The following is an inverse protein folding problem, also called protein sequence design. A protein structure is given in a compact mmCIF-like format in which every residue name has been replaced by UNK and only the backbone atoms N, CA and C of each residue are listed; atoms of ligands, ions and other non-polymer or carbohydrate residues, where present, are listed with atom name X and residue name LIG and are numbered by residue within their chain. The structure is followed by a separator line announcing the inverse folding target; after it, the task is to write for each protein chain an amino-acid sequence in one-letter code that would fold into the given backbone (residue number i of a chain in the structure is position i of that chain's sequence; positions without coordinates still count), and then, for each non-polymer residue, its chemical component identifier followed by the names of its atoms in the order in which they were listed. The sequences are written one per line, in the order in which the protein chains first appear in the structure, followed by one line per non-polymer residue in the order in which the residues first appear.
data_IF_232498735052
#
_entry.id   IF_232498735052
#
_cell.length_a   1.000
_cell.length_b   1.000
_cell.length_c   1.000
_cell.angle_alpha   90.00
_cell.angle_beta   90.00
_cell.angle_gamma   90.00
#
_symmetry.space_group_name_H-M   'P 1'
#
loop_
_entity.id
_entity.type
_entity.pdbx_description
1 polymer ?
#
# COMPACT_ATOMS: atom_id res chain seq x y z
N UNK A 1 17.41 -26.52 3.87
CA UNK A 1 15.69 -25.13 3.85
C UNK A 1 16.81 -24.17 3.82
N UNK A 2 17.11 -23.52 2.58
CA UNK A 2 18.01 -22.39 2.47
C UNK A 2 17.74 -21.08 2.45
N UNK A 3 17.15 -20.78 4.22
CA UNK A 3 16.97 -19.62 5.15
C UNK A 3 16.35 -18.49 4.57
N UNK A 4 15.65 -17.94 3.19
CA UNK A 4 15.65 -16.85 2.48
C UNK A 4 14.03 -16.98 2.07
N UNK A 5 13.59 -16.57 2.83
CA UNK A 5 11.91 -16.13 2.69
C UNK A 5 11.84 -15.75 1.33
N UNK A 6 10.80 -16.42 0.70
CA UNK A 6 10.23 -16.10 -0.49
C UNK A 6 9.16 -14.51 -0.14
N UNK A 7 8.82 -13.73 -1.73
CA UNK A 7 7.96 -12.51 -1.24
C UNK A 7 6.44 -12.97 -0.97
N UNK A 8 6.04 -14.20 -1.72
CA UNK A 8 5.00 -14.52 -1.37
C UNK A 8 4.81 -15.02 -0.15
N UNK A 9 5.72 -16.00 0.82
CA UNK A 9 6.21 -15.90 2.15
C UNK A 9 5.96 -15.39 3.14
N UNK A 10 6.43 -13.97 2.25
CA UNK A 10 6.27 -12.76 3.23
C UNK A 10 4.89 -11.91 3.19
N UNK A 11 4.67 -12.02 2.09
CA UNK A 11 3.31 -11.43 2.06
C UNK A 11 2.43 -11.69 3.26
N UNK A 12 1.97 -13.69 3.36
CA UNK A 12 1.44 -14.44 4.02
C UNK A 12 1.97 -14.19 5.44
N UNK A 13 3.00 -13.88 5.72
CA UNK A 13 3.61 -13.66 7.44
C UNK A 13 2.82 -12.39 7.70
N UNK A 14 3.02 -11.91 6.94
CA UNK A 14 2.68 -10.35 7.18
C UNK A 14 1.23 -10.37 7.41
N UNK A 15 0.38 -10.86 6.40
CA UNK A 15 -1.06 -10.64 6.43
C UNK A 15 -1.58 -11.35 7.56
N UNK A 16 -0.70 -12.55 7.79
CA UNK A 16 -0.95 -13.40 9.57
C UNK A 16 -0.78 -12.21 10.94
N UNK A 17 -0.04 -11.61 10.78
CA UNK A 17 0.38 -10.64 11.47
C UNK A 17 -0.44 -9.72 11.59
N UNK A 18 -0.63 -9.13 10.76
CA UNK A 18 -1.72 -7.62 10.69
C UNK A 18 -3.45 -8.29 11.33
N UNK A 19 -3.55 -9.75 11.13
CA UNK A 19 -4.99 -10.38 11.40
C UNK A 19 -4.44 -10.62 13.21
N UNK A 20 -3.33 -10.74 14.11
CA UNK A 20 -3.46 -10.77 15.17
C UNK A 20 -3.75 -9.11 16.02
N UNK A 21 -2.82 -8.65 14.61
CA UNK A 21 -2.93 -6.94 15.40
C UNK A 21 -3.28 -5.76 14.74
N UNK A 22 -4.76 -6.05 14.58
CA UNK A 22 -5.65 -5.27 13.55
C UNK A 22 -6.17 -3.97 14.29
N UNK A 23 -5.13 -3.90 15.08
CA UNK A 23 -4.86 -2.07 15.66
C UNK A 23 -3.87 -1.97 15.72
N UNK A 24 -2.81 -1.37 14.66
CA UNK A 24 -1.63 -0.51 15.06
C UNK A 24 -0.76 0.04 14.74
N UNK A 25 -0.29 0.70 15.33
CA UNK A 25 0.00 2.38 14.94
C UNK A 25 1.64 2.05 14.48
N UNK A 26 2.08 2.02 12.84
CA UNK A 26 3.68 2.61 12.16
C UNK A 26 4.24 3.99 12.05
N UNK A 27 5.23 4.11 12.64
CA UNK A 27 6.22 4.92 12.02
C UNK A 27 6.53 5.04 10.82
N UNK A 28 5.72 5.48 9.83
CA UNK A 28 6.03 6.03 8.94
C UNK A 28 7.24 6.71 8.36
N UNK A 29 7.76 6.43 7.15
CA UNK A 29 8.69 7.35 6.86
C UNK A 29 8.60 8.14 5.43
N UNK A 30 9.41 8.97 4.52
CA UNK A 30 9.24 8.55 3.04
C UNK A 30 10.47 7.63 2.70
N UNK A 31 10.35 8.12 1.41
CA UNK A 31 11.71 6.75 0.67
C UNK A 31 12.81 7.11 1.13
N UNK A 32 12.93 8.32 1.39
CA UNK A 32 14.73 8.78 1.71
C UNK A 32 14.69 8.66 3.40
N UNK A 33 13.76 8.03 4.33
CA UNK A 33 13.87 7.73 5.55
C UNK A 33 13.40 8.84 6.16
N UNK A 34 12.59 10.44 5.89
CA UNK A 34 12.22 11.26 7.26
C UNK A 34 11.06 10.91 7.37
N UNK A 35 10.88 10.92 8.51
CA UNK A 35 9.46 11.08 9.31
C UNK A 35 8.20 11.63 8.79
N UNK A 36 7.44 10.66 8.76
CA UNK A 36 6.37 11.49 8.08
C UNK A 36 4.36 11.13 9.15
N UNK A 37 3.55 11.13 8.74
CA UNK A 37 2.49 10.93 9.32
C UNK A 37 2.40 9.24 9.99
N UNK A 38 2.28 9.39 10.82
CA UNK A 38 2.64 7.72 11.56
C UNK A 38 0.60 6.81 10.97
N UNK A 39 1.17 6.07 10.27
CA UNK A 39 0.24 5.00 9.80
C UNK A 39 -0.49 4.28 10.57
N UNK A 40 -1.96 4.70 10.82
CA UNK A 40 -2.78 4.06 11.45
C UNK A 40 -3.88 2.85 10.78
N UNK A 41 -3.18 1.24 10.93
CA UNK A 41 -3.94 0.39 10.12
C UNK A 41 -4.61 -0.35 11.57
N UNK A 42 -6.28 -0.41 11.11
CA UNK A 42 -7.17 -0.11 12.14
C UNK A 42 -8.41 -1.35 11.19
N UNK A 43 -8.35 -2.49 11.87
CA UNK A 43 -9.43 -3.32 10.56
C UNK A 43 -10.42 -4.14 11.59
N UNK A 44 -11.66 -4.65 11.44
CA UNK A 44 -12.88 -5.40 12.41
C UNK A 44 -12.58 -6.77 12.05
N UNK A 45 -12.38 -6.71 10.41
CA UNK A 45 -12.78 -8.10 9.86
C UNK A 45 -11.95 -7.86 8.24
N UNK A 46 -11.38 -8.57 7.59
CA UNK A 46 -10.23 -8.81 6.79
C UNK A 46 -11.25 -9.58 5.19
N UNK A 47 -11.36 -9.11 4.05
CA UNK A 47 -11.99 -9.86 3.28
C UNK A 47 -11.20 -9.97 1.87
N UNK A 48 -11.39 -11.51 0.63
CA UNK A 48 -10.83 -11.37 -0.07
C UNK A 48 -11.41 -10.62 -1.74
N UNK A 49 -10.29 -9.11 -2.07
CA UNK A 49 -10.94 -8.36 -3.16
C UNK A 49 -11.86 -9.56 -4.11
N UNK A 50 -13.09 -8.89 -4.38
CA UNK A 50 -13.68 -9.43 -5.04
C UNK A 50 -13.72 -8.77 -6.58
N UNK A 51 -13.90 -8.85 -8.19
CA UNK A 51 -14.22 -8.02 -8.97
C UNK A 51 -15.28 -8.12 -9.77
N UNK A 52 -16.05 -7.16 -9.69
CA UNK A 52 -15.63 -5.95 -8.89
C UNK A 52 -15.81 -6.06 -7.61
N UNK A 53 -15.00 -5.17 -6.78
CA UNK A 53 -15.06 -5.18 -5.76
C UNK A 53 -16.80 -4.53 -4.63
N UNK A 54 -16.66 -5.38 -3.91
CA UNK A 54 -17.73 -4.86 -3.24
C UNK A 54 -18.28 -3.40 -2.77
N UNK A 55 -19.47 -3.18 -2.97
CA UNK A 55 -19.54 -1.90 -1.99
C UNK A 55 -18.94 -2.34 -0.46
N UNK A 56 -18.34 -1.19 -0.12
CA UNK A 56 -17.34 -0.86 1.27
C UNK A 56 -18.93 0.09 1.74
N UNK A 57 -19.44 -0.35 2.77
CA UNK A 57 -20.55 0.04 3.96
C UNK A 57 -19.48 0.36 5.03
N UNK A 58 -18.16 -0.16 5.74
CA UNK A 58 -17.33 0.22 6.83
C UNK A 58 -16.02 0.24 6.14
N UNK A 59 -15.75 1.39 6.45
CA UNK A 59 -13.72 1.59 6.03
C UNK A 59 -12.88 0.59 6.81
N UNK A 60 -13.36 -0.09 7.85
CA UNK A 60 -12.13 -1.01 8.91
C UNK A 60 -12.18 -2.54 7.63
N UNK A 61 -12.44 -2.48 7.02
CA UNK A 61 -12.30 -4.05 6.36
C UNK A 61 -11.16 -3.54 5.45
N UNK A 62 -10.40 -4.62 6.13
CA UNK A 62 -8.67 -5.26 5.45
C UNK A 62 -9.35 -5.96 4.04
N UNK A 63 -8.97 -5.08 2.82
CA UNK A 63 -9.15 -6.34 1.80
C UNK A 63 -7.72 -6.76 1.57
N UNK A 64 -7.59 -8.17 1.37
CA UNK A 64 -6.33 -9.00 0.78
C UNK A 64 -6.51 -8.65 -0.91
N UNK A 65 -5.66 -8.10 -1.89
CA UNK A 65 -6.12 -8.53 -2.81
C UNK A 65 -5.48 -9.83 -3.80
N UNK A 66 -6.12 -10.37 -4.29
CA UNK A 66 -6.15 -11.60 -5.30
C UNK A 66 -4.67 -11.62 -6.05
N UNK A 67 -3.55 -12.86 -5.91
CA UNK A 67 -2.66 -12.91 -6.54
C UNK A 67 -2.94 -12.00 -8.49
N UNK A 68 -1.78 -11.00 -8.72
CA UNK A 68 -1.70 -10.87 -9.71
C UNK A 68 -2.64 -9.51 -10.09
N UNK A 69 -3.47 -9.34 -9.07
CA UNK A 69 -4.56 -8.11 -8.87
C UNK A 69 -3.26 -6.65 -9.16
N UNK A 70 -3.72 -5.47 -9.83
CA UNK A 70 -2.42 -4.99 -10.33
C UNK A 70 -1.86 -4.28 -8.72
N UNK A 71 -0.64 -3.50 -8.71
CA UNK A 71 0.13 -3.03 -7.74
C UNK A 71 -0.29 -3.34 -6.18
N UNK A 72 -0.71 -4.15 -5.91
CA UNK A 72 -1.74 -3.59 -4.44
C UNK A 72 -1.69 -4.66 -3.93
N UNK A 73 -1.15 -5.44 -2.55
CA UNK A 73 -1.38 -6.96 -2.09
C UNK A 73 -2.61 -6.21 -1.03
N UNK A 74 -2.72 -5.48 -0.48
CA UNK A 74 -3.89 -4.52 0.69
C UNK A 74 -4.48 -3.56 0.06
N UNK A 75 -5.65 -3.27 0.50
CA UNK A 75 -6.33 -2.09 0.31
C UNK A 75 -7.17 -2.04 1.75
N UNK A 76 -7.03 -0.95 2.32
CA UNK A 76 -8.03 -0.53 3.80
C UNK A 76 -8.05 0.75 3.87
N UNK A 77 -9.58 0.76 3.54
CA UNK A 77 -10.25 2.07 2.93
C UNK A 77 -10.05 2.81 1.68
N UNK A 78 -8.74 4.13 2.28
CA UNK A 78 -8.23 4.55 0.63
C UNK A 78 -7.26 4.64 0.70
N UNK A 79 -6.34 3.54 1.95
CA UNK A 79 -4.68 3.26 1.93
C UNK A 79 -4.65 1.73 0.89
N UNK A 80 -3.91 2.24 -0.08
CA UNK A 80 -3.51 0.98 -0.59
C UNK A 80 -2.14 0.79 -0.53
N UNK A 81 -1.83 -0.95 -0.06
CA UNK A 81 -0.70 -1.33 0.35
C UNK A 81 -0.12 -2.24 -0.20
N UNK A 82 1.43 -1.67 -0.54
CA UNK A 82 2.05 -2.73 -1.73
C UNK A 82 3.51 -3.45 -0.71
N UNK A 83 3.46 -4.22 -0.79
CA UNK A 83 4.81 -5.38 0.27
C UNK A 83 5.67 -5.96 -0.63
N UNK A 84 6.86 -5.67 -0.51
CA UNK A 84 8.23 -6.68 -1.17
C UNK A 84 9.01 -7.01 -0.38
N UNK A 85 9.86 -7.90 -0.35
CA UNK A 85 11.29 -8.15 0.77
C UNK A 85 12.40 -7.26 -0.09
N UNK A 86 12.19 -6.84 -1.64
CA UNK A 86 13.27 -5.74 -2.59
C UNK A 86 12.86 -4.38 -1.90
N UNK A 87 13.82 -2.99 -2.21
CA UNK A 87 13.62 -2.27 -1.80
C UNK A 87 12.89 -1.26 -3.12
N UNK A 88 12.19 -0.20 -2.91
CA UNK A 88 11.07 0.37 -3.88
C UNK A 88 11.86 0.65 -4.86
N UNK A 89 13.22 0.81 -5.22
CA UNK A 89 13.58 1.18 -6.68
C UNK A 89 13.45 -0.12 -7.34
N UNK A 90 14.02 -1.39 -6.80
CA UNK A 90 14.01 -2.77 -7.39
C UNK A 90 12.51 -2.62 -7.94
N UNK A 91 11.89 -3.18 -6.72
CA UNK A 91 10.28 -3.31 -6.79
C UNK A 91 9.17 -2.42 -7.93
N UNK A 92 9.83 -1.00 -7.80
CA UNK A 92 8.51 -0.60 -8.59
C UNK A 92 8.85 -0.21 -9.91
N UNK A 93 9.10 -1.37 -10.84
CA UNK A 93 9.17 -1.72 -12.41
C UNK A 93 8.48 -2.16 -12.87
N UNK A 94 7.93 -2.58 -14.17
CA UNK A 94 6.98 -3.68 -14.89
C UNK A 94 5.41 -3.50 -13.96
N UNK A 95 4.99 -4.66 -13.85
CA UNK A 95 3.99 -4.72 -13.29
C UNK A 95 3.40 -4.52 -11.77
N UNK A 96 4.61 -3.83 -11.09
CA UNK A 96 4.59 -3.72 -9.65
C UNK A 96 4.81 -1.90 -10.15
N UNK A 97 5.13 -0.93 -11.25
CA UNK A 97 5.32 0.24 -10.99
C UNK A 97 3.90 0.81 -10.90
N UNK A 98 4.25 1.72 -9.85
CA UNK A 98 3.06 2.48 -9.14
C UNK A 98 2.41 3.35 -10.05
N UNK A 99 2.92 3.87 -11.60
CA UNK A 99 2.06 4.97 -12.21
C UNK A 99 1.32 4.14 -12.82
N UNK A 100 1.34 2.85 -13.17
CA UNK A 100 0.65 2.09 -13.86
C UNK A 100 -0.69 1.97 -13.67
N UNK A 101 -0.81 1.91 -12.25
CA UNK A 101 -2.51 1.77 -11.09
C UNK A 101 -2.99 3.33 -11.47
N UNK A 102 -2.31 4.11 -12.36
CA UNK A 102 -3.07 5.52 -12.35
C UNK A 102 -3.10 5.54 -13.76
N UNK A 103 -2.45 5.38 -15.06
CA UNK A 103 -2.32 5.45 -16.06
C UNK A 103 -2.86 4.17 -17.03
N UNK A 104 -3.07 3.06 -16.65
CA UNK A 104 -3.19 1.86 -17.28
C UNK A 104 -5.05 1.96 -17.29
N UNK A 105 -5.67 2.06 -18.02
CA UNK A 105 -6.92 2.37 -18.31
C UNK A 105 -7.43 0.87 -19.13
N UNK A 106 -8.29 0.41 -17.96
CA UNK A 106 -9.47 -0.23 -18.39
C UNK A 106 -11.03 0.10 -18.51
N UNK A 107 -11.82 0.50 -19.52
CA UNK A 107 -12.91 1.06 -19.32
C UNK A 107 -13.14 2.30 -19.27
N UNK A 108 -11.97 3.27 -19.57
CA UNK A 108 -11.65 4.37 -19.53
C UNK A 108 -11.10 4.75 -18.20
N UNK A 109 -11.25 3.98 -17.07
CA UNK A 109 -10.97 4.33 -15.48
C UNK A 109 -9.37 3.32 -15.43
N UNK A 110 -8.78 4.13 -14.19
CA UNK A 110 -7.47 3.49 -13.91
C UNK A 110 -7.78 2.75 -12.90
N UNK A 111 -6.77 1.99 -12.36
CA UNK A 111 -7.42 0.78 -11.42
C UNK A 111 -7.68 1.55 -10.41
N UNK A 112 -7.09 2.45 -9.73
CA UNK A 112 -7.39 3.13 -8.63
C UNK A 112 -8.90 4.04 -8.56
N UNK A 113 -9.41 4.36 -9.65
CA UNK A 113 -10.66 4.72 -9.97
C UNK A 113 -11.55 4.08 -9.89
N UNK A 114 -11.25 3.10 -10.23
CA UNK A 114 -12.24 1.30 -10.55
C UNK A 114 -12.49 0.85 -9.55
N UNK A 115 -11.44 0.73 -8.25
CA UNK A 115 -11.97 0.12 -7.01
C UNK A 115 -12.40 1.27 -6.42
N UNK A 116 -12.53 2.54 -6.52
CA UNK A 116 -12.81 3.32 -5.56
C UNK A 116 -14.34 3.70 -5.97
N UNK A 117 -14.80 3.59 -7.29
CA UNK A 117 -15.61 3.49 -7.39
C UNK A 117 -16.94 2.27 -7.51
N UNK A 118 -16.38 1.19 -7.54
CA UNK A 118 -16.82 0.10 -7.22
C UNK A 118 -16.94 -0.16 -5.35
N UNK A 119 -16.09 0.65 -4.48
CA UNK A 119 -16.23 0.43 -3.31
C UNK A 119 -17.32 1.77 -2.80
N UNK A 120 -16.90 2.52 -3.11
CA UNK A 120 -18.25 4.22 -2.53
C UNK A 120 -19.07 4.21 -3.26
N UNK A 121 -19.55 3.52 -4.56
CA UNK A 121 -20.18 4.11 -5.49
C UNK A 121 -20.53 5.69 -6.10
N UNK A 122 -19.31 6.15 -6.40
CA UNK A 122 -19.20 7.73 -6.91
C UNK A 122 -18.18 7.54 -7.96
N UNK A 123 -18.31 8.87 -8.79
CA UNK A 123 -17.29 8.90 -9.99
C UNK A 123 -16.07 9.82 -8.83
N UNK A 124 -15.11 8.89 -8.82
CA UNK A 124 -13.64 9.32 -8.50
C UNK A 124 -12.66 9.41 -9.91
N UNK A 125 -11.62 10.35 -9.70
CA UNK A 125 -10.64 10.81 -10.30
C UNK A 125 -9.14 10.42 -9.79
N UNK A 126 -8.76 9.98 -10.43
CA UNK A 126 -7.24 9.93 -9.44
C UNK A 126 -6.44 9.57 -10.62
N UNK A 127 -5.18 10.42 -10.31
CA UNK A 127 -3.78 10.98 -11.33
C UNK A 127 -3.03 11.62 -10.67
N UNK A 128 -1.44 11.49 -11.07
CA UNK A 128 0.11 12.05 -10.72
C UNK A 128 -0.07 13.39 -11.65
N UNK A 129 -0.09 14.04 -10.67
CA UNK A 129 0.02 16.35 -10.89
C UNK A 129 1.21 15.87 -11.31
N UNK A 130 1.58 16.65 -12.61
CA UNK A 130 2.85 16.63 -13.25
C UNK A 130 3.78 17.14 -13.05
N UNK A 131 3.30 18.30 -12.57
CA UNK A 131 4.57 19.35 -11.56
C UNK A 131 4.56 19.25 -9.86
N UNK A 132 3.93 18.37 -9.36
CA UNK A 132 4.42 18.23 -7.82
C UNK A 132 4.43 16.75 -7.71
N UNK A 133 4.30 16.05 -8.98
CA UNK A 133 4.50 14.64 -8.88
C UNK A 133 3.63 13.77 -7.38
N UNK A 134 2.79 14.87 -7.02
CA UNK A 134 1.81 14.30 -5.61
C UNK A 134 0.63 13.42 -6.22
N UNK A 135 0.09 12.46 -5.94
CA UNK A 135 -1.06 11.70 -6.09
C UNK A 135 -2.44 12.72 -5.60
N UNK A 136 -3.10 12.63 -6.58
CA UNK A 136 -4.69 13.37 -6.65
C UNK A 136 -5.53 12.25 -6.86
N UNK A 137 -6.65 12.54 -5.68
CA UNK A 137 -7.37 11.83 -5.63
C UNK A 137 -9.10 12.87 -5.40
N UNK A 138 -9.97 13.12 -6.61
CA UNK A 138 -11.16 13.62 -6.45
C UNK A 138 -12.14 12.74 -6.57
N UNK A 139 -13.95 13.52 -5.92
CA UNK A 139 -14.60 12.59 -5.97
C UNK A 139 -15.72 13.95 -5.94
N UNK A 140 -16.39 13.76 -7.40
CA UNK A 140 -17.61 14.53 -7.78
C UNK A 140 -16.55 16.28 -7.99
N UNK A 141 -15.61 16.48 -8.14
CA UNK A 141 -14.75 17.14 -8.30
C UNK A 141 -13.92 17.75 -6.67
N UNK A 142 -13.94 17.13 -6.02
CA UNK A 142 -13.78 17.65 -4.30
C UNK A 142 -12.38 16.44 -4.11
N UNK A 143 -11.97 17.06 -3.36
CA UNK A 143 -10.26 16.16 -2.78
C UNK A 143 -10.50 15.48 -1.96
N UNK A 144 -10.38 14.18 -2.07
CA UNK A 144 -10.31 13.36 -1.40
C UNK A 144 -8.78 13.05 -0.39
N UNK A 145 -8.85 13.98 0.84
CA UNK A 145 -7.91 13.72 1.94
C UNK A 145 -6.77 12.96 2.55
N UNK A 146 -7.95 11.68 2.50
CA UNK A 146 -7.53 10.63 3.51
C UNK A 146 -6.76 9.66 2.54
N UNK A 147 -6.76 9.49 1.37
CA UNK A 147 -6.01 8.77 -0.22
C UNK A 147 -4.26 9.08 0.43
N UNK A 148 -4.18 6.69 0.56
CA UNK A 148 -2.79 6.90 0.70
C UNK A 148 -1.95 5.66 0.12
N UNK A 149 -0.66 6.01 -0.44
CA UNK A 149 -0.24 4.93 -0.89
C UNK A 149 0.79 4.90 0.12
N UNK A 150 1.33 2.93 0.09
CA UNK A 150 2.16 3.14 1.21
C UNK A 150 3.45 1.34 0.80
N UNK A 151 4.30 1.44 1.23
CA UNK A 151 5.24 0.84 1.03
C UNK A 151 5.94 0.16 2.31
N UNK A 152 5.50 -1.29 2.18
CA UNK A 152 5.90 -1.96 3.23
C UNK A 152 7.16 -2.83 2.76
N UNK A 153 8.48 -2.63 2.79
CA UNK A 153 9.58 -2.97 2.79
C UNK A 153 10.18 -4.40 3.54
N UNK A 154 10.08 -5.44 3.41
CA UNK A 154 11.20 -6.77 4.12
C UNK A 154 12.23 -6.69 3.61
N UNK A 155 13.00 -5.74 2.96
CA UNK A 155 14.45 -5.67 2.82
C UNK A 155 15.08 -5.37 4.29
N UNK A 156 15.97 -5.64 5.18
CA UNK A 156 16.81 -5.07 6.05
C UNK A 156 17.52 -3.76 5.62
N UNK A 157 17.24 -2.89 6.48
CA UNK A 157 18.24 -1.39 6.68
C UNK A 157 17.14 -0.15 6.00
N UNK A 158 17.53 1.24 6.25
CA UNK A 158 17.05 2.23 6.37
C UNK A 158 16.80 2.29 4.81
N UNK A 159 15.10 3.00 4.35
CA UNK A 159 15.02 3.63 3.10
C UNK A 159 16.43 4.42 2.81
N UNK A 160 17.18 4.61 1.78
CA UNK A 160 17.79 5.59 1.28
C UNK A 160 17.73 6.16 -0.57
N UNK A 161 16.41 6.25 -0.66
CA UNK A 161 15.92 6.63 -2.16
C UNK A 161 15.65 7.56 -2.54
N UNK A 162 16.78 8.25 -1.76
CA UNK A 162 16.78 9.94 -1.54
C UNK A 162 16.22 10.72 -3.49
N UNK A 163 16.77 9.96 -4.50
CA UNK A 163 15.77 10.20 -5.98
C UNK A 163 14.62 10.06 -6.52
N UNK A 164 14.24 9.10 -5.65
CA UNK A 164 12.45 8.56 -5.62
C UNK A 164 11.74 9.20 -4.70
N UNK A 165 11.79 9.93 -3.90
CA UNK A 165 11.26 10.98 -3.14
C UNK A 165 10.70 12.22 -3.86
N UNK A 166 11.59 12.66 -5.40
CA UNK A 166 11.19 13.40 -6.50
C UNK A 166 9.96 12.99 -7.39
N UNK A 167 10.79 11.77 -7.71
CA UNK A 167 8.91 10.72 -8.79
C UNK A 167 7.98 10.66 -7.89
N UNK A 168 7.97 10.43 -6.23
CA UNK A 168 7.03 9.39 -5.93
C UNK A 168 7.10 10.24 -3.95
N UNK A 169 6.98 12.13 -3.51
CA UNK A 169 6.96 12.48 -2.88
C UNK A 169 5.65 11.96 -1.74
N UNK A 170 4.79 11.20 -1.93
CA UNK A 170 3.55 10.99 -1.26
C UNK A 170 3.65 9.68 -0.36
N UNK A 171 4.63 9.13 -1.25
CA UNK A 171 4.67 7.30 -0.84
C UNK A 171 5.02 7.23 0.72
N UNK A 172 4.15 6.89 1.68
CA UNK A 172 4.60 5.99 2.77
C UNK A 172 5.32 4.81 2.60
N UNK A 173 6.16 4.75 3.45
CA UNK A 173 6.96 3.86 3.43
C UNK A 173 7.15 2.76 4.87
N UNK A 174 7.38 2.03 5.14
CA UNK A 174 7.25 0.93 6.56
C UNK A 174 8.83 0.19 6.40
N UNK A 175 9.46 0.38 7.08
CA UNK A 175 10.44 -0.39 7.10
C UNK A 175 10.36 -1.60 7.88
N UNK A 176 11.39 -3.04 7.51
CA UNK A 176 11.63 -4.29 8.39
C UNK A 176 11.73 -4.32 9.78
N UNK A 177 12.45 -3.01 10.43
CA UNK A 177 12.56 -2.92 11.62
C UNK A 177 11.45 -2.69 12.39
N UNK A 178 10.61 -1.28 12.12
CA UNK A 178 9.69 -0.98 12.34
C UNK A 178 8.42 -2.28 11.98
N UNK A 179 8.26 -3.12 11.40
CA UNK A 179 7.60 -4.02 11.27
C UNK A 179 7.78 -5.44 12.16
N UNK A 180 8.96 -5.15 12.57
CA UNK A 180 9.34 -6.42 13.52
C UNK A 180 9.31 -5.69 14.92
N UNK A 181 9.92 -4.45 15.38
CA UNK A 181 9.13 -3.69 16.66
C UNK A 181 7.35 -4.09 16.97
N UNK A 182 6.22 -3.64 15.87
CA UNK A 182 5.34 -3.80 15.91
C UNK A 182 4.26 -4.98 15.77
N UNK A 183 4.96 -5.70 15.13
CA UNK A 183 4.00 -7.21 15.01
C UNK A 183 4.25 -8.11 15.00
N UNK A 184 6.11 -8.43 14.87
CA UNK A 184 6.75 -9.52 15.98
C UNK A 184 7.84 -9.46 17.13
N UNK A 185 7.37 -8.48 17.67
CA UNK A 185 8.39 -8.55 18.78
C UNK A 185 9.92 -8.83 18.82
N UNK A 186 9.95 -9.88 19.46
CA UNK A 186 11.55 -10.26 19.75
C UNK A 186 11.54 -11.35 18.67
N UNK A 187 10.23 -12.10 18.54
CA UNK A 187 10.05 -13.55 17.29
C UNK A 187 11.16 -14.12 16.24
N UNK A 188 11.80 -12.79 16.21
CA UNK A 188 12.68 -12.61 15.22
C UNK A 188 14.04 -12.53 15.52
N UNK A 189 14.59 -12.85 16.66
CA UNK A 189 15.75 -12.66 16.78
C UNK A 189 16.50 -13.69 17.94
N UNK A 190 16.36 -15.10 16.74
CA UNK A 190 16.81 -16.34 16.80
C UNK A 190 16.83 -17.21 15.87
#
# INVERSE_FOLDING_TARGET
MDGNMTGIEFDDVLFQQLLRYSDVTFKATDLAGKQRIPLHIKFNYFKILQDPPERITDDNILFRCYEGYPHFDFILGRTFIQVSISNFTTHNTKSADIEKAFTDKTNQKNQIENYLDNAYGSRHKAYIDSSTKKFIVTCNGQTVHDFHIVYICGKLGNPNHTGKVKDFPDILHINLDELKLKLFGNLLME
#
